data_IF_546388442867
#
_entry.id   IF_546388442867
#
_cell.length_a   1.000
_cell.length_b   1.000
_cell.length_c   1.000
_cell.angle_alpha   90.00
_cell.angle_beta   90.00
_cell.angle_gamma   90.00
#
_symmetry.space_group_name_H-M   'P 1'
#
loop_
_entity.id
_entity.type
_entity.pdbx_description
1 polymer ?
#
# COMPACT_ATOMS: atom_id res chain seq x y z
N UNK A 1 2.73 -0.87 12.18
CA UNK A 1 2.16 -2.09 12.19
C UNK A 1 1.24 -2.44 11.30
N UNK A 2 1.34 -3.56 10.44
CA UNK A 2 0.43 -3.28 9.52
C UNK A 2 -0.69 -3.78 10.03
N UNK A 3 -1.90 -3.42 8.80
CA UNK A 3 -2.94 -3.22 9.17
C UNK A 3 -4.08 -3.52 7.55
N UNK A 4 -5.57 -3.96 7.53
CA UNK A 4 -6.23 -3.80 6.27
C UNK A 4 -6.94 -2.63 6.42
N UNK A 5 -7.08 -1.27 5.77
CA UNK A 5 -7.86 -0.17 5.68
C UNK A 5 -9.22 -0.60 5.03
N UNK A 6 -10.51 -0.27 5.53
CA UNK A 6 -11.52 -0.01 4.64
C UNK A 6 -11.96 0.41 4.45
N UNK A 7 -12.37 1.29 2.90
CA UNK A 7 -12.54 2.57 2.59
C UNK A 7 -14.80 2.54 1.84
N UNK A 8 -15.08 3.21 2.68
CA UNK A 8 -16.25 3.14 2.38
C UNK A 8 -17.21 4.48 1.51
N UNK A 9 -17.84 4.51 0.68
CA UNK A 9 -18.22 5.72 0.53
C UNK A 9 -18.76 5.92 -1.22
N UNK A 10 -18.95 6.78 -1.59
CA UNK A 10 -19.59 6.88 -2.56
C UNK A 10 -18.32 7.69 -3.78
N UNK A 11 -17.47 7.96 -3.79
CA UNK A 11 -16.04 8.47 -4.50
C UNK A 11 -15.39 6.94 -4.18
N UNK A 12 -15.13 6.35 -3.59
CA UNK A 12 -14.54 4.91 -3.28
C UNK A 12 -14.88 4.07 -4.78
N UNK A 13 -13.96 3.69 -5.49
CA UNK A 13 -13.68 2.75 -6.32
C UNK A 13 -13.74 1.07 -5.80
N UNK A 14 -14.77 0.95 -5.00
CA UNK A 14 -14.78 -0.52 -4.00
C UNK A 14 -15.09 -1.24 -4.82
N UNK A 15 -15.53 -2.76 -4.00
CA UNK A 15 -15.52 -4.04 -4.64
C UNK A 15 -14.11 -4.92 -5.35
N UNK A 16 -12.91 -3.91 -4.45
CA UNK A 16 -11.79 -4.27 -5.06
C UNK A 16 -10.31 -4.62 -3.98
N UNK A 17 -9.53 -5.01 -3.86
CA UNK A 17 -8.37 -5.19 -3.05
C UNK A 17 -7.45 -4.52 -3.68
N UNK A 18 -6.71 -3.17 -2.83
CA UNK A 18 -5.87 -2.53 -3.41
C UNK A 18 -4.48 -2.92 -2.26
N UNK A 19 -3.11 -3.40 -3.01
CA UNK A 19 -2.07 -3.86 -2.86
C UNK A 19 -2.30 -5.53 -2.64
N UNK A 20 -1.05 -6.01 -1.99
CA UNK A 20 -0.92 -7.65 -2.64
C UNK A 20 -1.13 -8.25 -1.12
N UNK A 21 -1.83 -9.23 -0.61
CA UNK A 21 -1.60 -9.82 0.44
C UNK A 21 -0.60 -10.47 0.38
N UNK A 22 0.29 -10.82 1.54
CA UNK A 22 1.73 -11.95 1.55
C UNK A 22 1.02 -13.51 1.53
N UNK A 23 1.85 -14.34 0.81
CA UNK A 23 1.61 -15.63 1.31
C UNK A 23 1.35 -15.84 2.76
N UNK A 24 0.64 -17.13 2.99
CA UNK A 24 0.70 -17.63 4.21
C UNK A 24 1.75 -18.41 4.22
N UNK A 25 2.56 -18.56 5.07
CA UNK A 25 3.53 -19.94 5.28
C UNK A 25 4.16 -19.48 6.95
N UNK A 26 3.96 -20.95 7.36
CA UNK A 26 4.64 -21.01 8.52
C UNK A 26 6.03 -21.79 9.05
N UNK A 27 6.92 -21.15 7.85
CA UNK A 27 8.70 -21.95 7.39
C UNK A 27 9.22 -21.24 7.96
N UNK A 28 10.29 -20.81 7.70
CA UNK A 28 11.19 -19.21 8.21
C UNK A 28 12.91 -19.67 7.58
N UNK A 29 12.35 -19.85 6.55
CA UNK A 29 13.70 -19.93 5.44
C UNK A 29 14.13 -18.82 4.36
N UNK A 30 15.24 -19.35 3.68
CA UNK A 30 15.49 -18.27 2.74
C UNK A 30 14.71 -18.26 1.15
N UNK A 31 13.46 -19.25 1.45
CA UNK A 31 12.60 -19.25 0.21
C UNK A 31 11.79 -17.69 -0.25
N UNK A 32 11.39 -17.76 -1.43
CA UNK A 32 10.47 -16.44 -1.44
C UNK A 32 9.20 -16.12 -0.55
N UNK A 33 8.48 -17.23 -0.39
CA UNK A 33 7.35 -17.29 -0.23
C UNK A 33 7.40 -16.50 1.66
N UNK A 34 8.71 -17.22 2.24
CA UNK A 34 9.28 -16.84 3.68
C UNK A 34 9.58 -15.41 4.03
N UNK A 35 9.86 -15.04 2.91
CA UNK A 35 10.35 -13.46 2.78
C UNK A 35 9.12 -12.16 3.19
N UNK A 36 8.21 -13.01 3.08
CA UNK A 36 6.72 -12.33 3.58
C UNK A 36 5.98 -11.81 5.02
N UNK A 37 7.11 -12.60 5.86
CA UNK A 37 7.38 -12.59 7.43
C UNK A 37 8.67 -12.34 7.92
N UNK A 38 8.19 -12.16 9.29
CA UNK A 38 9.35 -12.24 9.91
C UNK A 38 9.37 -13.42 10.88
N UNK A 39 8.81 -14.47 10.75
CA UNK A 39 8.51 -15.69 11.41
C UNK A 39 7.33 -15.36 11.97
N UNK A 40 6.62 -16.79 12.70
CA UNK A 40 5.40 -17.26 13.31
C UNK A 40 4.23 -16.43 12.89
N UNK A 41 4.43 -16.17 11.07
CA UNK A 41 2.99 -15.79 11.08
C UNK A 41 3.13 -14.25 11.05
N UNK A 42 4.49 -13.28 11.57
CA UNK A 42 4.21 -11.79 11.72
C UNK A 42 4.27 -11.18 9.85
N UNK A 43 3.34 -11.02 9.20
CA UNK A 43 3.56 -10.87 7.99
C UNK A 43 3.92 -9.30 7.96
N UNK A 44 4.80 -9.05 6.43
CA UNK A 44 4.95 -7.36 6.59
C UNK A 44 4.15 -7.12 5.50
N UNK A 45 3.24 -5.90 5.44
CA UNK A 45 2.84 -5.21 4.30
C UNK A 45 3.47 -5.02 3.02
N UNK A 46 3.07 -4.82 1.69
CA UNK A 46 3.87 -4.96 0.73
C UNK A 46 3.53 -3.10 0.43
N UNK A 47 2.41 -2.79 0.63
CA UNK A 47 1.79 -1.75 0.48
C UNK A 47 2.16 -0.34 1.60
N UNK A 48 2.37 0.63 1.35
CA UNK A 48 2.96 1.63 2.57
C UNK A 48 1.82 2.50 2.82
N UNK A 49 1.62 3.22 4.13
CA UNK A 49 0.99 4.15 4.23
C UNK A 49 1.02 5.35 3.31
N UNK A 50 1.96 5.71 3.03
CA UNK A 50 2.28 6.85 2.17
C UNK A 50 1.68 6.96 0.88
N UNK A 51 1.64 5.66 -0.16
CA UNK A 51 1.00 4.97 -1.18
C UNK A 51 -0.51 5.18 -1.36
N UNK A 52 -1.07 4.99 0.12
CA UNK A 52 -2.15 4.97 0.61
C UNK A 52 -2.95 6.66 0.66
N UNK A 53 -1.93 7.28 1.45
CA UNK A 53 -2.26 8.70 1.48
C UNK A 53 -2.37 9.30 0.33
N UNK A 54 -1.04 9.16 -0.52
CA UNK A 54 -0.92 9.79 -1.78
C UNK A 54 -2.14 9.41 -2.41
N UNK A 55 -3.32 8.25 -2.69
CA UNK A 55 -4.61 8.12 -3.16
C UNK A 55 -5.62 9.42 -2.88
N UNK A 56 -5.48 9.25 -1.01
CA UNK A 56 -6.52 10.45 -0.60
C UNK A 56 -6.03 11.92 -0.60
N UNK A 57 -4.93 12.10 -1.12
CA UNK A 57 -3.97 13.71 -1.16
C UNK A 57 -4.45 13.92 -2.87
N UNK A 58 -4.35 13.11 -3.52
CA UNK A 58 -4.34 13.63 -4.76
C UNK A 58 -6.42 13.69 -5.16
N UNK A 59 -7.27 12.78 -4.52
CA UNK A 59 -8.58 13.12 -4.95
C UNK A 59 -9.35 14.32 -3.77
N UNK A 60 -8.60 14.89 -2.92
CA UNK A 60 -8.47 16.36 -2.03
C UNK A 60 -7.85 17.53 -2.59
N UNK A 61 -6.89 17.25 -4.16
CA UNK A 61 -6.54 18.16 -5.18
C UNK A 61 -4.97 18.79 -5.16
N UNK A 62 -4.57 17.79 -4.17
CA UNK A 62 -2.81 18.12 -3.87
C UNK A 62 -2.10 17.50 -5.45
N UNK A 63 -1.67 19.16 -5.70
CA UNK A 63 -1.14 18.43 -7.06
C UNK A 63 0.32 17.40 -6.67
N UNK A 64 0.44 16.77 -7.86
CA UNK A 64 1.56 15.85 -8.29
C UNK A 64 3.10 16.57 -7.41
N UNK A 65 3.43 17.96 -7.49
CA UNK A 65 4.67 18.61 -7.82
C UNK A 65 4.26 18.85 -5.79
N UNK A 66 3.05 18.96 -5.52
CA UNK A 66 3.02 19.20 -3.89
C UNK A 66 3.46 17.73 -3.15
N UNK A 67 3.00 16.90 -3.17
CA UNK A 67 2.60 14.90 -3.12
C UNK A 67 3.81 14.89 -2.01
N UNK A 68 5.61 14.98 -2.70
CA UNK A 68 6.41 14.95 -1.44
C UNK A 68 6.64 15.85 -0.85
N UNK A 69 5.65 16.97 -0.90
CA UNK A 69 6.03 17.88 0.93
C UNK A 69 5.33 17.08 1.77
N UNK A 70 3.95 16.57 1.35
CA UNK A 70 2.95 16.19 2.22
C UNK A 70 3.35 14.50 2.54
N UNK A 71 3.96 13.77 2.00
CA UNK A 71 4.43 12.80 1.94
C UNK A 71 5.27 12.15 1.30
N UNK A 72 6.59 12.64 2.32
CA UNK A 72 8.26 12.80 2.24
C UNK A 72 8.86 11.49 1.43
N UNK A 73 8.00 10.41 1.94
CA UNK A 73 8.91 9.03 1.33
C UNK A 73 7.86 8.32 0.25
N UNK A 74 7.22 9.00 -0.33
CA UNK A 74 6.22 9.03 -1.64
C UNK A 74 7.45 8.30 -2.13
N UNK A 75 8.68 9.37 -2.61
CA UNK A 75 9.61 9.23 -3.61
C UNK A 75 10.38 7.94 -3.88
N UNK A 76 10.17 7.05 -2.78
CA UNK A 76 10.40 5.54 -2.48
C UNK A 76 9.90 4.58 -3.70
N UNK A 77 8.67 5.31 -3.82
CA UNK A 77 7.28 4.55 -4.71
C UNK A 77 7.40 4.90 -6.46
N UNK A 78 6.71 3.74 -7.43
CA UNK A 78 6.89 4.61 -8.78
C UNK A 78 6.84 3.10 -9.80
N UNK A 79 7.38 2.24 -8.82
CA UNK A 79 7.39 0.82 -9.76
C UNK A 79 6.43 0.08 -9.75
N UNK A 80 5.78 -0.84 -11.35
CA UNK A 80 4.69 -1.59 -11.04
C UNK A 80 4.10 -2.40 -10.19
N UNK A 81 5.06 -2.62 -9.23
CA UNK A 81 4.69 -3.54 -7.97
C UNK A 81 4.37 -2.43 -6.72
N UNK A 82 5.15 -1.06 -6.84
CA UNK A 82 4.73 -0.08 -5.97
C UNK A 82 4.31 1.00 -6.60
N UNK A 83 3.06 1.26 -6.74
CA UNK A 83 2.92 2.36 -7.16
C UNK A 83 2.68 3.67 -6.30
N UNK A 84 3.07 4.97 -6.81
CA UNK A 84 3.39 6.26 -5.82
C UNK A 84 1.27 6.55 -5.45
N UNK A 85 0.36 5.92 -6.13
CA UNK A 85 -0.40 6.20 -6.13
C UNK A 85 -1.62 4.64 -6.14
N UNK A 86 -2.16 4.50 -5.36
CA UNK A 86 -2.80 3.20 -5.35
C UNK A 86 -4.64 3.33 -6.36
N UNK A 87 -5.18 4.64 -6.10
CA UNK A 87 -6.01 5.01 -7.24
C UNK A 87 -7.54 3.96 -6.98
N UNK A 88 -7.48 3.82 -5.54
CA UNK A 88 -8.79 3.79 -5.39
C UNK A 88 -10.25 4.58 -4.65
N UNK A 89 -9.51 6.12 -5.61
CA UNK A 89 -10.35 7.31 -5.10
C UNK A 89 -11.11 7.43 -6.79
N UNK A 90 -12.68 7.61 -7.19
CA UNK A 90 -13.16 8.38 -8.20
C UNK A 90 -12.58 9.50 -8.51
#
# INVERSE_FOLDING_TARGET
>A
WGSHHLMVGGAVKGKAFYGKAPPVSITNTADANDQWHVGQGRLLPSTSVDQYAATLASWFGVSNTELPGVLPNLSHFGGADYPTNLGFMA
#
